data_IF_606043201207
#
_entry.id   IF_606043201207
#
_cell.length_a   1.000
_cell.length_b   1.000
_cell.length_c   1.000
_cell.angle_alpha   90.00
_cell.angle_beta   90.00
_cell.angle_gamma   90.00
#
_symmetry.space_group_name_H-M   'P 1'
#
loop_
_entity.id
_entity.type
_entity.pdbx_description
1 polymer ?
#
# COMPACT_ATOMS: atom_id res chain seq x y z
N UNK A 1 -35.46 12.41 53.54
CA UNK A 1 -34.03 12.11 54.08
C UNK A 1 -32.91 13.61 53.05
N UNK A 2 -33.31 14.95 53.88
CA UNK A 2 -32.57 16.15 53.41
C UNK A 2 -31.56 16.37 54.60
N UNK A 3 -30.63 16.65 53.93
CA UNK A 3 -29.50 16.84 54.44
C UNK A 3 -29.07 18.24 54.40
N UNK A 4 -29.24 19.38 55.23
CA UNK A 4 -28.98 20.51 55.36
C UNK A 4 -27.59 20.66 55.57
N UNK A 5 -26.75 21.26 55.03
CA UNK A 5 -25.69 21.86 54.82
C UNK A 5 -25.31 23.39 55.54
N UNK A 6 -25.28 23.44 56.73
CA UNK A 6 -25.01 25.25 57.25
C UNK A 6 -23.67 25.29 56.81
N UNK A 7 -23.77 26.24 55.73
CA UNK A 7 -22.40 26.79 55.82
C UNK A 7 -22.27 28.32 56.28
N UNK A 8 -21.52 28.25 57.17
CA UNK A 8 -21.27 29.75 57.94
C UNK A 8 -20.71 30.41 57.38
N UNK A 9 -21.59 31.76 56.70
CA UNK A 9 -21.37 33.05 56.46
C UNK A 9 -20.64 33.67 57.56
N UNK A 10 -18.96 33.72 57.49
CA UNK A 10 -18.72 34.27 58.77
C UNK A 10 -17.33 34.77 58.73
N UNK A 11 -16.89 35.31 57.14
CA UNK A 11 -15.48 36.18 57.35
C UNK A 11 -14.98 36.55 55.58
N UNK A 12 -16.41 38.21 55.60
CA UNK A 12 -16.62 38.81 55.11
C UNK A 12 -17.29 40.17 55.01
N UNK A 13 -16.00 40.95 55.73
CA UNK A 13 -16.41 42.09 56.08
C UNK A 13 -15.27 43.10 56.42
N UNK A 14 -13.49 42.39 56.43
CA UNK A 14 -12.81 43.61 56.47
C UNK A 14 -11.61 43.57 55.39
N UNK A 15 -11.29 42.30 54.90
CA UNK A 15 -10.34 42.74 53.56
C UNK A 15 -11.21 43.60 52.59
N UNK A 16 -12.27 43.70 52.38
CA UNK A 16 -12.86 44.56 51.00
C UNK A 16 -12.55 46.41 51.32
N UNK A 17 -12.27 46.72 53.12
CA UNK A 17 -12.21 48.28 53.17
C UNK A 17 -10.15 48.28 53.12
N UNK A 18 -9.53 47.46 53.44
CA UNK A 18 -8.10 47.56 53.27
C UNK A 18 -7.58 47.61 51.79
N UNK A 19 -8.69 46.70 50.93
CA UNK A 19 -8.10 46.71 49.25
C UNK A 19 -8.86 48.21 48.80
N UNK A 20 -9.92 48.55 49.49
CA UNK A 20 -10.30 49.62 48.60
C UNK A 20 -9.40 50.77 49.45
N UNK A 21 -9.01 51.20 50.37
CA UNK A 21 -7.73 52.36 50.80
C UNK A 21 -6.77 51.96 49.98
N UNK A 22 -6.00 50.74 49.99
CA UNK A 22 -4.82 50.53 48.98
C UNK A 22 -5.09 50.64 47.45
N UNK A 23 -6.60 50.67 47.21
CA UNK A 23 -6.54 50.94 45.41
C UNK A 23 -6.85 52.63 45.86
N UNK A 24 -7.29 53.11 46.44
CA UNK A 24 -7.89 54.51 46.53
C UNK A 24 -6.03 55.07 46.38
N UNK A 25 -5.01 55.03 47.76
CA UNK A 25 -3.99 55.29 47.51
C UNK A 25 -3.10 54.93 45.88
N UNK A 26 -3.30 53.97 45.50
CA UNK A 26 -3.08 53.75 44.31
C UNK A 26 -3.71 54.55 43.11
N UNK A 27 -4.67 55.47 43.23
CA UNK A 27 -5.37 56.33 42.63
C UNK A 27 -4.98 57.53 42.90
N UNK A 28 -4.27 58.33 43.72
CA UNK A 28 -3.32 59.34 43.63
C UNK A 28 -1.78 59.49 43.51
N UNK A 29 -1.39 58.30 43.27
CA UNK A 29 -0.36 58.40 42.32
C UNK A 29 -0.72 57.91 40.87
N UNK A 30 -0.92 58.37 40.41
CA UNK A 30 -1.63 58.53 38.68
C UNK A 30 -0.69 57.44 38.13
N UNK A 31 -1.93 56.37 38.64
CA UNK A 31 -1.56 54.96 37.65
C UNK A 31 -1.07 54.75 36.52
N UNK A 32 0.69 54.52 35.97
CA UNK A 32 1.42 54.29 34.94
C UNK A 32 0.06 53.67 34.17
N UNK A 33 0.11 54.43 33.20
CA UNK A 33 -1.04 54.03 32.31
C UNK A 33 -0.58 53.16 31.20
N UNK A 34 1.10 52.84 31.24
CA UNK A 34 2.43 52.25 30.76
C UNK A 34 1.77 50.35 31.39
N UNK A 35 1.67 50.56 32.53
CA UNK A 35 1.54 49.47 33.26
C UNK A 35 -0.31 48.79 32.70
N UNK A 36 -1.05 49.33 32.91
CA UNK A 36 -2.29 49.52 32.31
C UNK A 36 -2.35 48.32 31.22
N UNK A 37 -1.67 48.98 29.75
CA UNK A 37 -1.70 49.17 28.62
C UNK A 37 -0.79 47.53 28.37
N UNK A 38 0.10 47.39 29.30
CA UNK A 38 0.90 45.95 29.03
C UNK A 38 0.18 44.88 29.31
N UNK A 39 -0.38 45.11 31.09
CA UNK A 39 -1.32 43.87 31.29
C UNK A 39 -2.71 43.71 30.53
N UNK A 40 -3.41 44.37 29.99
CA UNK A 40 -4.16 44.78 28.91
C UNK A 40 -3.69 43.71 27.51
N UNK A 41 -2.53 44.22 27.18
CA UNK A 41 -2.17 43.48 25.92
C UNK A 41 -1.77 41.82 26.87
N UNK A 42 -1.42 41.39 27.78
CA UNK A 42 -1.15 40.24 28.32
C UNK A 42 -1.89 39.61 28.39
N UNK A 43 -3.38 40.58 28.85
CA UNK A 43 -4.45 39.51 29.09
C UNK A 43 -5.24 39.27 27.37
N UNK A 44 -5.31 40.03 26.35
CA UNK A 44 -5.57 39.78 25.49
C UNK A 44 -4.46 38.60 24.24
N UNK A 45 -3.57 38.51 24.30
CA UNK A 45 -2.75 37.58 24.17
C UNK A 45 -2.84 36.31 24.97
N UNK A 46 -3.03 36.08 26.42
CA UNK A 46 -3.81 35.38 26.86
C UNK A 46 -5.23 34.48 26.44
N UNK A 47 -5.63 35.62 26.36
CA UNK A 47 -7.18 34.95 25.56
C UNK A 47 -7.20 34.44 24.07
N UNK A 48 -6.26 35.08 23.45
CA UNK A 48 -6.16 34.66 22.06
C UNK A 48 -5.39 33.31 22.42
N UNK A 49 -4.54 33.08 22.66
CA UNK A 49 -3.92 32.19 23.11
C UNK A 49 -4.65 30.33 23.55
N UNK A 50 -5.71 30.92 24.75
CA UNK A 50 -6.48 29.96 25.12
C UNK A 50 -7.66 29.68 24.18
N UNK A 51 -8.19 30.44 23.11
CA UNK A 51 -8.72 30.67 21.76
C UNK A 51 -8.08 29.44 21.48
N UNK A 52 -6.70 29.49 20.71
CA UNK A 52 -6.17 28.62 20.11
C UNK A 52 -5.73 27.61 20.71
N UNK A 53 -5.73 27.23 22.16
CA UNK A 53 -5.40 25.99 22.42
C UNK A 53 -6.87 25.16 22.41
N UNK A 54 -7.79 25.45 22.63
CA UNK A 54 -9.05 24.84 22.76
C UNK A 54 -9.79 24.55 21.42
N UNK A 55 -9.10 25.31 20.23
CA UNK A 55 -9.19 24.90 18.97
C UNK A 55 -8.41 23.44 18.47
N UNK A 56 -7.40 24.02 19.14
CA UNK A 56 -6.66 22.75 18.57
C UNK A 56 -6.82 21.75 19.53
N UNK A 57 -7.02 21.61 20.40
CA UNK A 57 -7.65 20.52 21.54
C UNK A 57 -9.00 19.78 20.88
N UNK A 58 -9.83 20.75 20.44
CA UNK A 58 -10.57 19.86 19.36
C UNK A 58 -10.63 18.99 18.39
N UNK A 59 -9.52 19.56 17.70
CA UNK A 59 -8.70 19.18 16.21
C UNK A 59 -8.19 17.85 16.72
N UNK A 60 -7.36 18.05 17.27
CA UNK A 60 -6.44 16.81 17.82
C UNK A 60 -7.51 15.79 18.31
N UNK A 61 -8.63 15.70 19.61
CA UNK A 61 -9.61 14.75 19.61
C UNK A 61 -10.25 14.32 18.41
N UNK A 62 -10.58 15.28 17.30
CA UNK A 62 -11.24 14.23 16.11
C UNK A 62 -10.27 13.48 15.34
N UNK A 63 -8.97 14.08 15.30
CA UNK A 63 -8.23 13.75 14.81
C UNK A 63 -7.56 12.29 15.43
N UNK A 64 -7.42 12.18 16.64
CA UNK A 64 -7.42 10.98 17.03
C UNK A 64 -8.93 9.80 16.90
N UNK A 65 -9.53 10.53 17.22
CA UNK A 65 -10.42 9.63 16.38
C UNK A 65 -10.89 8.87 15.07
N UNK A 66 -10.77 9.81 14.14
CA UNK A 66 -10.44 9.68 13.26
C UNK A 66 -9.45 8.80 12.55
N UNK A 67 -8.15 8.81 13.25
CA UNK A 67 -7.23 7.62 12.95
C UNK A 67 -7.35 6.45 13.75
N UNK A 68 -7.75 6.62 14.83
CA UNK A 68 -8.09 5.55 15.64
C UNK A 68 -9.26 4.76 15.34
N UNK A 69 -10.18 5.04 14.84
CA UNK A 69 -11.23 4.23 13.93
C UNK A 69 -11.09 4.48 12.40
N UNK A 70 -10.78 4.77 12.05
CA UNK A 70 -10.05 4.58 10.40
C UNK A 70 -9.09 3.53 10.25
N UNK A 71 -7.83 3.20 11.19
CA UNK A 71 -6.82 2.11 10.55
C UNK A 71 -7.33 0.84 11.79
N UNK A 72 -8.20 -0.05 12.06
CA UNK A 72 -8.67 -0.51 12.74
C UNK A 72 -8.31 -1.63 12.49
N UNK A 73 -8.23 -2.39 11.33
CA UNK A 73 -7.64 -4.26 10.78
C UNK A 73 -7.20 -3.95 9.71
N UNK A 74 -6.54 -3.31 9.11
CA UNK A 74 -5.88 -3.41 7.68
C UNK A 74 -4.69 -4.43 7.97
N UNK A 75 -3.87 -4.29 8.90
CA UNK A 75 -2.62 -5.52 9.44
C UNK A 75 -3.42 -6.48 9.30
N UNK A 76 -4.31 -7.27 10.21
CA UNK A 76 -4.41 -8.60 10.09
C UNK A 76 -5.46 -9.06 8.65
N UNK A 77 -5.91 -8.03 7.84
CA UNK A 77 -6.39 -8.33 6.84
C UNK A 77 -5.12 -8.55 5.55
N UNK A 78 -3.74 -7.74 5.27
CA UNK A 78 -3.23 -7.40 4.46
C UNK A 78 -2.35 -8.87 5.22
N UNK A 79 -2.09 -9.42 6.05
CA UNK A 79 -1.38 -9.78 6.98
C UNK A 79 -1.85 -11.62 6.13
N UNK A 80 -2.92 -11.84 6.84
CA UNK A 80 -3.99 -13.15 6.19
C UNK A 80 -4.37 -13.02 5.13
N UNK A 81 -4.01 -12.09 3.84
CA UNK A 81 -4.25 -12.13 2.38
C UNK A 81 -2.91 -13.05 2.03
N UNK A 82 -1.43 -12.29 2.58
CA UNK A 82 -0.18 -12.39 2.52
C UNK A 82 0.33 -14.02 2.74
N UNK A 83 -0.36 -14.40 3.88
CA UNK A 83 0.18 -15.78 4.56
C UNK A 83 -0.56 -17.00 3.56
N UNK A 84 -1.48 -16.44 2.82
CA UNK A 84 -2.16 -17.63 1.95
C UNK A 84 -1.47 -17.29 0.53
N UNK A 85 -0.44 -16.67 0.13
CA UNK A 85 0.09 -16.63 -0.56
C UNK A 85 1.83 -16.77 -0.70
N UNK A 86 2.11 -16.44 0.47
CA UNK A 86 4.04 -16.34 0.63
C UNK A 86 4.07 -17.56 1.34
N UNK A 87 3.42 -18.19 2.50
CA UNK A 87 3.81 -19.49 3.45
C UNK A 87 3.12 -20.59 2.66
N UNK A 88 2.13 -20.60 1.69
CA UNK A 88 2.01 -21.87 0.72
C UNK A 88 3.16 -22.63 0.24
N UNK A 89 3.29 -23.73 0.48
CA UNK A 89 4.01 -24.56 -0.18
C UNK A 89 3.48 -25.28 -1.04
N UNK A 90 4.92 -25.82 -2.35
CA UNK A 90 4.48 -26.26 -3.44
C UNK A 90 5.51 -27.22 -4.04
N UNK A 91 5.45 -27.90 -4.45
CA UNK A 91 6.17 -29.28 -4.99
C UNK A 91 7.32 -28.31 -6.01
N UNK A 92 8.91 -29.10 -5.51
CA UNK A 92 9.56 -28.52 -6.50
C UNK A 92 9.31 -29.27 -7.75
N UNK A 93 10.23 -28.15 -8.71
CA UNK A 93 9.77 -28.45 -9.86
C UNK A 93 11.12 -29.93 -10.15
N UNK A 94 10.97 -31.17 -10.91
CA UNK A 94 11.90 -32.01 -10.77
C UNK A 94 13.37 -31.65 -11.77
N UNK A 95 14.74 -31.73 -11.40
CA UNK A 95 16.02 -31.04 -12.41
C UNK A 95 15.53 -31.78 -13.99
N UNK A 96 15.59 -32.43 -14.17
CA UNK A 96 14.94 -33.10 -15.87
C UNK A 96 13.68 -33.23 -16.02
N UNK A 97 12.88 -32.72 -15.23
CA UNK A 97 10.83 -33.02 -15.60
C UNK A 97 10.51 -34.13 -15.96
N UNK A 98 11.16 -35.35 -15.31
CA UNK A 98 11.05 -36.72 -15.13
C UNK A 98 10.43 -36.68 -13.39
N UNK A 99 8.71 -36.54 -13.66
CA UNK A 99 7.75 -36.73 -12.39
C UNK A 99 7.88 -38.17 -11.88
N UNK A 100 9.41 -38.23 -11.07
CA UNK A 100 9.90 -39.32 -10.60
C UNK A 100 9.93 -39.42 -9.55
N UNK A 101 9.47 -40.20 -8.38
CA UNK A 101 9.72 -40.30 -6.72
C UNK A 101 11.13 -39.87 -6.06
N UNK A 102 11.45 -38.55 -6.48
CA UNK A 102 12.34 -37.71 -5.57
C UNK A 102 12.10 -37.37 -4.14
N UNK A 103 12.87 -36.71 -3.49
CA UNK A 103 12.43 -35.81 -2.45
C UNK A 103 11.95 -34.70 -2.63
N UNK A 104 10.71 -34.81 -2.81
CA UNK A 104 9.98 -33.07 -2.86
C UNK A 104 10.04 -32.40 -1.87
N UNK A 105 11.48 -31.63 -2.46
CA UNK A 105 11.40 -30.42 -1.44
C UNK A 105 10.27 -29.25 -1.22
N UNK A 106 9.62 -28.86 -0.31
CA UNK A 106 8.29 -27.79 -0.69
C UNK A 106 9.42 -26.34 -0.94
N UNK A 107 8.61 -25.65 -1.43
CA UNK A 107 8.92 -24.40 -2.01
C UNK A 107 7.97 -23.54 -1.51
N UNK A 108 8.31 -22.55 -1.25
CA UNK A 108 7.39 -21.38 -0.75
C UNK A 108 7.88 -20.11 -2.22
N UNK A 109 7.05 -19.09 -1.99
CA UNK A 109 6.91 -17.66 -2.84
C UNK A 109 8.56 -17.37 -2.87
N UNK A 110 8.99 -17.69 -1.88
CA UNK A 110 10.70 -17.10 -1.93
C UNK A 110 11.47 -18.11 -2.01
N UNK A 111 11.34 -19.16 -2.53
CA UNK A 111 11.96 -20.12 -3.32
C UNK A 111 11.98 -20.02 -4.63
N UNK A 112 11.27 -19.28 -5.42
CA UNK A 112 11.09 -19.10 -6.80
C UNK A 112 12.81 -18.91 -7.14
N UNK A 113 13.24 -19.76 -8.05
CA UNK A 113 14.91 -19.47 -8.99
C UNK A 113 14.53 -19.40 -9.93
N UNK A 114 13.37 -20.97 -10.68
CA UNK A 114 13.36 -21.01 -12.02
C UNK A 114 11.90 -20.82 -12.47
N UNK A 115 11.72 -20.71 -13.85
CA UNK A 115 10.61 -20.28 -14.75
C UNK A 115 9.48 -21.51 -14.60
N UNK A 116 9.85 -22.53 -14.21
CA UNK A 116 9.01 -24.08 -14.27
C UNK A 116 8.68 -23.89 -13.08
N UNK A 117 9.15 -22.83 -11.96
CA UNK A 117 8.63 -23.06 -10.53
C UNK A 117 7.74 -21.83 -10.39
N UNK A 118 8.23 -20.82 -11.13
CA UNK A 118 7.10 -19.65 -11.49
C UNK A 118 5.45 -20.23 -11.49
N UNK A 119 5.65 -21.10 -13.00
CA UNK A 119 4.28 -21.89 -13.21
C UNK A 119 3.78 -22.44 -12.28
N UNK A 120 3.95 -23.20 -11.62
CA UNK A 120 3.89 -24.27 -10.48
C UNK A 120 3.34 -23.66 -9.26
N UNK A 121 3.72 -22.36 -8.95
CA UNK A 121 3.43 -21.59 -8.20
C UNK A 121 1.91 -20.82 -8.84
N UNK A 122 1.53 -20.31 -9.84
CA UNK A 122 0.75 -19.76 -9.92
C UNK A 122 -0.37 -20.74 -10.55
N UNK A 123 -0.18 -22.32 -10.74
CA UNK A 123 -1.12 -23.40 -10.53
C UNK A 123 -1.41 -24.01 -9.66
N UNK A 124 -0.45 -24.09 -8.49
CA UNK A 124 -0.64 -24.93 -7.16
C UNK A 124 -1.28 -23.88 -5.99
N UNK A 125 -0.75 -22.62 -6.36
CA UNK A 125 -0.87 -21.37 -5.52
C UNK A 125 -1.69 -20.37 -5.46
N UNK A 126 -1.31 -19.59 -6.37
CA UNK A 126 -1.81 -18.39 -6.34
C UNK A 126 -3.37 -18.26 -6.78
N UNK A 127 -3.62 -18.99 -7.77
CA UNK A 127 -4.80 -19.71 -9.09
C UNK A 127 -5.84 -19.87 -7.64
N UNK A 128 -5.19 -21.16 -7.33
CA UNK A 128 -6.24 -21.41 -5.98
C UNK A 128 -6.35 -20.65 -4.74
N UNK A 129 -5.91 -19.63 -4.26
CA UNK A 129 -5.85 -18.91 -3.65
C UNK A 129 -6.49 -17.74 -3.83
N UNK A 130 -6.62 -17.30 -4.94
CA UNK A 130 -8.22 -16.38 -5.89
C UNK A 130 -8.94 -17.33 -6.13
N UNK A 131 -9.32 -18.44 -6.25
CA UNK A 131 -10.17 -18.98 -6.48
C UNK A 131 -10.17 -20.67 -6.23
N UNK A 132 -10.52 -20.88 -4.95
CA UNK A 132 -11.30 -22.28 -4.21
C UNK A 132 -12.89 -22.52 -4.26
N UNK A 133 -13.10 -23.15 -5.15
CA UNK A 133 -14.42 -23.80 -5.57
C UNK A 133 -15.24 -24.24 -4.22
N UNK A 134 -15.98 -23.44 -4.22
CA UNK A 134 -17.15 -23.74 -2.54
C UNK A 134 -17.97 -25.06 -3.17
N UNK A 135 -17.78 -26.14 -2.82
CA UNK A 135 -18.60 -27.69 -2.75
C UNK A 135 -19.75 -27.47 -2.63
N UNK A 136 -20.23 -26.33 -1.76
CA UNK A 136 -21.63 -26.14 -1.66
C UNK A 136 -22.76 -24.97 -2.35
N UNK A 137 -23.64 -25.31 -2.63
CA UNK A 137 -24.74 -24.48 -3.06
C UNK A 137 -25.30 -24.04 -4.27
N UNK A 138 -25.60 -24.47 -5.29
CA UNK A 138 -27.13 -23.88 -6.35
C UNK A 138 -27.01 -22.64 -6.96
N UNK A 139 -25.87 -21.18 -6.52
CA UNK A 139 -25.81 -20.13 -6.83
C UNK A 139 -24.65 -19.75 -7.93
N UNK A 140 -25.42 -19.89 -9.27
CA UNK A 140 -24.49 -19.61 -10.42
C UNK A 140 -23.54 -18.24 -10.19
N UNK A 141 -23.68 -17.79 -9.23
CA UNK A 141 -22.84 -16.56 -8.91
C UNK A 141 -21.43 -16.40 -8.21
N UNK A 142 -20.20 -17.06 -9.07
CA UNK A 142 -19.14 -16.50 -8.06
C UNK A 142 -18.97 -16.43 -6.89
N UNK A 143 -18.17 -17.15 -5.88
CA UNK A 143 -17.56 -17.01 -4.82
C UNK A 143 -16.12 -17.10 -4.74
N UNK A 144 -15.91 -16.23 -3.53
CA UNK A 144 -14.22 -15.77 -3.94
C UNK A 144 -13.23 -16.20 -2.78
N UNK A 145 -12.10 -15.80 -3.28
CA UNK A 145 -10.87 -16.12 -1.99
C UNK A 145 -11.16 -16.31 -0.46
N UNK A 146 -11.44 -17.74 -0.20
CA UNK A 146 -11.28 -17.55 0.80
C UNK A 146 -11.57 -17.11 2.24
N UNK A 147 -13.34 -17.60 3.21
CA UNK A 147 -12.97 -16.46 3.86
C UNK A 147 -14.32 -15.39 3.68
N UNK A 148 -13.94 -14.52 4.07
CA UNK A 148 -14.94 -13.22 4.02
C UNK A 148 -14.62 -12.44 2.48
N UNK A 149 -13.53 -12.60 1.97
CA UNK A 149 -12.90 -11.59 0.83
C UNK A 149 -13.48 -12.01 -0.66
N UNK A 150 -14.33 -10.80 -0.95
CA UNK A 150 -14.35 -11.06 -2.16
C UNK A 150 -13.68 -10.66 -3.83
N UNK A 151 -13.33 -11.53 -4.70
CA UNK A 151 -12.51 -10.86 -5.74
C UNK A 151 -13.57 -9.99 -6.65
N UNK A 152 -12.45 -8.80 -6.42
CA UNK A 152 -13.60 -8.04 -7.48
C UNK A 152 -12.90 -8.20 -9.17
N UNK A 153 -14.03 -8.34 -9.72
CA UNK A 153 -13.11 -8.47 -11.22
C UNK A 153 -12.67 -10.01 -11.68
N UNK A 154 -11.11 -9.27 -12.29
CA UNK A 154 -10.06 -10.60 -12.36
C UNK A 154 -8.78 -10.26 -12.49
N UNK A 155 -7.97 -11.01 -12.09
CA UNK A 155 -6.49 -10.91 -12.45
C UNK A 155 -6.26 -10.63 -13.65
N UNK A 156 -5.47 -9.81 -13.52
CA UNK A 156 -4.16 -9.56 -14.96
C UNK A 156 -2.85 -9.88 -14.82
N UNK A 157 -2.48 -10.70 -15.87
CA UNK A 157 -0.78 -10.97 -15.54
C UNK A 157 -0.62 -10.19 -16.90
N UNK A 158 0.56 -9.57 -16.22
CA UNK A 158 1.35 -8.94 -17.11
C UNK A 158 2.92 -9.46 -17.06
N UNK A 159 3.58 -9.02 -18.51
CA UNK A 159 5.18 -9.47 -18.84
C UNK A 159 6.09 -8.63 -19.48
N UNK A 160 6.89 -8.83 -19.07
CA UNK A 160 7.76 -7.27 -19.85
C UNK A 160 9.03 -8.26 -20.56
N UNK A 161 9.50 -7.50 -21.63
CA UNK A 161 10.30 -8.38 -22.39
C UNK A 161 11.84 -7.53 -23.12
N UNK A 162 12.55 -7.75 -23.36
CA UNK A 162 13.52 -7.14 -23.66
C UNK A 162 13.67 -7.75 -25.18
N UNK A 163 14.56 -6.94 -26.37
CA UNK A 163 14.58 -7.30 -27.64
C UNK A 163 16.03 -8.34 -27.63
N UNK A 164 15.71 -8.87 -28.79
CA UNK A 164 16.74 -10.22 -29.24
C UNK A 164 17.79 -9.54 -29.52
N UNK A 165 18.13 -8.45 -29.99
CA UNK A 165 19.22 -7.71 -30.47
C UNK A 165 19.75 -6.79 -29.35
N UNK A 166 19.25 -6.63 -27.64
CA UNK A 166 19.67 -5.75 -27.11
C UNK A 166 20.66 -5.90 -26.40
N UNK A 167 21.68 -6.31 -26.50
CA UNK A 167 23.12 -6.36 -26.51
C UNK A 167 23.88 -7.64 -27.38
N UNK A 168 24.81 -6.78 -27.39
CA UNK A 168 26.44 -7.39 -28.50
C UNK A 168 26.94 -8.29 -27.73
N UNK A 169 26.53 -9.73 -28.23
CA UNK A 169 27.73 -10.90 -27.48
C UNK A 169 28.92 -10.49 -27.76
N UNK A 170 29.93 -10.53 -26.95
CA UNK A 170 31.17 -10.89 -27.13
C UNK A 170 31.45 -11.99 -28.20
N UNK A 171 32.22 -11.71 -29.38
CA UNK A 171 32.54 -12.38 -30.38
C UNK A 171 33.90 -13.37 -30.38
N UNK A 172 34.72 -12.79 -29.04
CA UNK A 172 35.79 -13.36 -28.85
C UNK A 172 35.36 -14.72 -28.50
N UNK A 173 34.28 -14.53 -27.24
CA UNK A 173 33.59 -15.85 -26.59
C UNK A 173 32.40 -16.88 -27.70
N UNK A 174 32.03 -16.12 -27.85
CA UNK A 174 30.93 -16.26 -29.13
C UNK A 174 30.74 -15.59 -30.49
N UNK A 175 31.92 -16.48 -31.07
CA UNK A 175 32.74 -16.07 -32.73
C UNK A 175 30.81 -16.11 -33.96
N UNK A 176 30.83 -15.26 -34.63
CA UNK A 176 29.41 -14.98 -35.71
C UNK A 176 30.00 -16.83 -36.34
N UNK A 177 28.79 -17.32 -36.72
CA UNK A 177 28.69 -18.50 -37.30
C UNK A 177 29.36 -18.39 -38.26
N UNK A 178 30.07 -19.58 -38.55
CA UNK A 178 30.92 -19.78 -40.24
C UNK A 178 29.88 -19.76 -41.83
N UNK A 179 30.32 -18.72 -42.33
CA UNK A 179 28.91 -18.87 -43.35
C UNK A 179 28.89 -20.62 -43.95
N UNK A 180 27.74 -20.89 -44.12
CA UNK A 180 27.56 -22.32 -44.28
C UNK A 180 26.86 -23.28 -43.11
N UNK A 181 27.11 -22.83 -41.70
CA UNK A 181 27.16 -23.32 -40.94
C UNK A 181 25.61 -23.26 -40.15
N UNK A 182 25.23 -24.72 -39.53
CA UNK A 182 23.93 -25.04 -39.04
C UNK A 182 23.94 -24.21 -37.62
N UNK A 183 24.58 -23.91 -37.12
CA UNK A 183 24.78 -23.07 -36.16
C UNK A 183 23.92 -21.75 -36.08
N UNK A 184 22.28 -22.02 -34.98
CA UNK A 184 21.65 -21.17 -35.10
C UNK A 184 22.03 -19.67 -34.39
N UNK A 185 21.94 -18.34 -34.84
CA UNK A 185 21.74 -16.98 -34.29
C UNK A 185 22.24 -17.44 -32.53
N UNK A 186 22.91 -16.42 -32.28
CA UNK A 186 23.17 -16.15 -30.84
C UNK A 186 22.33 -14.78 -30.54
N UNK A 187 21.47 -15.41 -29.82
CA UNK A 187 20.63 -14.32 -28.64
C UNK A 187 21.40 -13.49 -28.10
N UNK A 188 21.06 -12.53 -27.75
CA UNK A 188 21.91 -11.61 -26.53
C UNK A 188 20.60 -10.57 -25.69
N UNK A 189 20.47 -11.33 -24.46
CA UNK A 189 19.14 -9.90 -24.04
C UNK A 189 20.06 -9.12 -22.62
N UNK A 190 20.04 -8.07 -22.99
CA UNK A 190 20.44 -6.84 -22.05
C UNK A 190 20.09 -6.97 -20.35
N UNK A 191 20.00 -6.40 -19.07
CA UNK A 191 19.07 -6.27 -18.39
C UNK A 191 17.81 -5.00 -18.68
N UNK A 192 16.68 -5.38 -18.58
CA UNK A 192 15.78 -5.02 -18.43
C UNK A 192 15.55 -3.08 -18.70
N UNK A 193 15.62 -2.29 -19.84
CA UNK A 193 15.15 -0.86 -19.96
C UNK A 193 14.26 -0.84 -20.81
N UNK A 194 13.39 0.28 -20.20
CA UNK A 194 12.07 0.65 -21.57
C UNK A 194 12.14 1.01 -22.76
N UNK A 195 13.83 1.96 -22.90
CA UNK A 195 14.15 1.67 -24.13
C UNK A 195 14.73 0.44 -25.03
N UNK A 196 15.25 -0.54 -24.22
CA UNK A 196 15.41 -1.75 -25.15
C UNK A 196 13.60 -3.01 -25.08
N UNK A 197 13.03 -2.33 -25.14
CA UNK A 197 11.18 -2.94 -24.63
C UNK A 197 11.02 -3.68 -25.64
N UNK A 198 10.91 -4.89 -26.26
CA UNK A 198 10.40 -5.04 -27.39
C UNK A 198 9.20 -5.52 -27.47
N UNK A 199 9.01 -4.52 -28.41
CA UNK A 199 7.03 -3.83 -28.62
C UNK A 199 6.70 -5.36 -30.14
N UNK A 200 7.45 -6.25 -30.82
CA UNK A 200 7.21 -7.10 -31.87
C UNK A 200 6.06 -7.80 -31.27
N UNK A 201 5.33 -8.52 -31.85
CA UNK A 201 4.29 -9.52 -31.52
C UNK A 201 5.10 -10.61 -31.54
N UNK A 202 4.81 -11.77 -30.17
CA UNK A 202 5.44 -12.75 -30.24
C UNK A 202 4.46 -14.29 -30.25
N UNK A 203 5.02 -15.18 -30.78
CA UNK A 203 4.45 -16.48 -30.71
C UNK A 203 4.29 -16.44 -32.42
N UNK A 204 3.29 -17.42 -32.72
CA UNK A 204 2.74 -18.32 -33.78
C UNK A 204 1.92 -17.05 -34.58
N UNK A 205 1.97 -16.58 -35.97
CA UNK A 205 1.33 -15.40 -36.19
C UNK A 205 0.00 -15.75 -36.46
N UNK A 206 -0.56 -14.53 -35.58
CA UNK A 206 -2.19 -14.88 -35.46
C UNK A 206 -3.13 -14.66 -36.83
N UNK A 207 -3.46 -15.43 -37.04
CA UNK A 207 -4.31 -15.38 -38.73
C UNK A 207 -5.66 -14.37 -38.22
N UNK A 208 -5.40 -13.76 -39.24
CA UNK A 208 -6.01 -12.31 -39.21
C UNK A 208 -7.94 -12.63 -38.40
N UNK A 209 -8.28 -14.04 -38.51
CA UNK A 209 -9.80 -14.13 -37.95
C UNK A 209 -10.08 -14.04 -36.78
N UNK A 210 -8.72 -14.58 -35.81
CA UNK A 210 -8.27 -14.29 -34.08
C UNK A 210 -7.87 -13.63 -33.49
N UNK A 211 -7.66 -12.66 -34.09
CA UNK A 211 -6.90 -10.95 -33.68
C UNK A 211 -8.01 -10.70 -32.82
N UNK A 212 -9.68 -10.80 -33.36
CA UNK A 212 -10.82 -10.10 -32.66
C UNK A 212 -11.05 -10.43 -31.37
N UNK A 213 -10.95 -11.93 -30.55
CA UNK A 213 -11.54 -12.57 -29.39
C UNK A 213 -11.06 -12.65 -28.00
N UNK A 214 -9.71 -13.13 -28.49
CA UNK A 214 -8.82 -13.98 -27.37
C UNK A 214 -7.32 -13.40 -27.01
N UNK A 215 -6.62 -13.29 -27.97
CA UNK A 215 -5.30 -12.98 -28.56
C UNK A 215 -4.67 -12.03 -27.68
N UNK A 216 -4.82 -10.92 -26.71
CA UNK A 216 -4.02 -9.62 -26.01
C UNK A 216 -2.38 -10.49 -25.65
N UNK A 217 -2.69 -11.89 -25.17
CA UNK A 217 -0.94 -12.34 -24.35
C UNK A 217 -0.24 -12.02 -25.42
N UNK A 218 -0.36 -12.14 -26.57
CA UNK A 218 0.86 -12.02 -27.65
C UNK A 218 1.00 -10.61 -28.54
N UNK A 219 0.59 -9.63 -27.81
CA UNK A 219 0.72 -8.14 -28.56
C UNK A 219 1.03 -6.97 -27.73
N UNK A 220 1.72 -6.52 -28.02
CA UNK A 220 2.46 -5.70 -27.04
C UNK A 220 1.71 -4.47 -26.70
N UNK A 221 1.40 -4.02 -25.58
CA UNK A 221 0.44 -2.89 -25.19
C UNK A 221 1.16 -1.68 -24.56
N UNK A 222 0.88 -0.62 -24.52
CA UNK A 222 1.29 0.75 -24.13
C UNK A 222 0.73 0.56 -23.00
N UNK A 223 1.50 1.44 -21.86
CA UNK A 223 0.64 1.71 -20.38
C UNK A 223 -0.14 2.16 -20.35
N UNK A 224 -0.49 3.33 -21.31
CA UNK A 224 -1.76 3.92 -21.93
C UNK A 224 -3.06 3.35 -21.73
N UNK A 225 -2.74 2.52 -23.16
CA UNK A 225 -3.18 1.42 -23.79
C UNK A 225 -4.21 -0.26 -22.50
N UNK A 226 -3.05 0.03 -21.75
CA UNK A 226 -3.55 -0.91 -20.63
C UNK A 226 -4.77 -0.17 -19.33
N UNK A 227 -4.60 0.79 -19.70
CA UNK A 227 -5.42 1.76 -18.89
C UNK A 227 -4.47 2.49 -17.20
N UNK A 228 -2.95 2.11 -17.80
CA UNK A 228 -2.15 2.37 -16.28
C UNK A 228 -2.71 4.33 -16.36
N UNK A 229 -1.62 4.48 -15.51
CA UNK A 229 -1.10 5.80 -14.95
C UNK A 229 -0.60 6.13 -15.43
N UNK A 230 -0.27 7.51 -15.77
CA UNK A 230 0.52 8.05 -17.18
C UNK A 230 2.48 8.23 -16.73
N UNK A 231 2.70 8.00 -15.64
CA UNK A 231 4.01 7.91 -14.99
C UNK A 231 4.41 6.67 -15.16
N UNK A 232 5.66 6.23 -15.78
CA UNK A 232 6.87 5.23 -14.84
C UNK A 232 8.00 6.34 -15.03
#
# INVERSE_FOLDING_TARGET
MADDWDFSDGEESTASSETQNEFQRMLMVGFPLTFAIVSLDRKVVREKLKKDLIMFTIFLSCFIVFVLLGAPQGYWITSGLRSMVDEAEFPATPPNGTFGSGPFYLKTYFDIVESADWNMFLYSVAIPALWSGSTISNYPDVRYATGQNQLLGAVRIRSLRTGNESCIPNEYIYPPPAPGSNYTQQFCYAPFSPALSNQTPYGKPIDTAERNNTNVSWVYQTCQEAGGPDTV
#
